data_IF_388733187058
#
_entry.id   IF_388733187058
#
_cell.length_a   1.000
_cell.length_b   1.000
_cell.length_c   1.000
_cell.angle_alpha   90.00
_cell.angle_beta   90.00
_cell.angle_gamma   90.00
#
_symmetry.space_group_name_H-M   'P 1'
#
loop_
_entity.id
_entity.type
_entity.pdbx_description
1 polymer ?
#
# COMPACT_ATOMS: atom_id res chain seq x y z
N UNK A 1 6.53 -22.18 7.90
CA UNK A 1 5.78 -20.57 7.83
C UNK A 1 5.64 -21.04 6.00
N UNK A 2 4.24 -20.94 6.23
CA UNK A 2 3.69 -21.14 4.60
C UNK A 2 3.51 -19.45 4.07
N UNK A 3 4.57 -18.84 3.28
CA UNK A 3 5.03 -17.64 2.76
C UNK A 3 3.09 -16.86 2.39
N UNK A 4 2.73 -15.77 3.35
CA UNK A 4 1.43 -15.57 2.96
C UNK A 4 1.53 -15.05 1.21
N UNK A 5 2.66 -14.73 1.19
CA UNK A 5 2.54 -13.60 -0.28
C UNK A 5 2.72 -14.45 -1.51
N UNK A 6 2.62 -16.09 -1.49
CA UNK A 6 2.35 -16.74 -2.37
C UNK A 6 0.98 -17.14 -3.30
N UNK A 7 -0.11 -16.31 -2.28
CA UNK A 7 -1.26 -16.60 -2.88
C UNK A 7 -1.69 -15.26 -3.34
N UNK A 8 -1.29 -14.36 -3.11
CA UNK A 8 -1.56 -12.84 -3.76
C UNK A 8 -1.00 -12.80 -4.79
N UNK A 9 -1.77 -12.61 -5.60
CA UNK A 9 -1.78 -11.99 -6.69
C UNK A 9 -1.72 -11.03 -7.07
N UNK A 10 -1.12 -10.05 -7.30
CA UNK A 10 -0.98 -8.32 -7.09
C UNK A 10 -1.74 -7.92 -8.02
N UNK A 11 -2.70 -8.78 -8.73
CA UNK A 11 -3.83 -8.09 -9.76
C UNK A 11 -5.11 -7.00 -9.13
N UNK A 12 -5.00 -6.43 -7.93
CA UNK A 12 -6.01 -5.30 -7.99
C UNK A 12 -5.28 -4.20 -7.55
N UNK A 13 -4.59 -3.88 -8.80
CA UNK A 13 -4.03 -2.43 -8.43
C UNK A 13 -4.82 -1.18 -8.78
N UNK A 14 -5.66 -1.31 -8.08
CA UNK A 14 -6.05 0.25 -7.38
C UNK A 14 -6.58 0.45 -6.17
N UNK A 15 -6.14 1.89 -6.02
CA UNK A 15 -5.73 2.30 -4.93
C UNK A 15 -7.00 2.11 -3.68
N UNK A 16 -8.27 1.32 -4.20
CA UNK A 16 -9.23 1.61 -3.68
C UNK A 16 -9.11 0.70 -2.17
N UNK A 17 -8.35 -0.09 -1.66
CA UNK A 17 -8.16 -1.05 -0.82
C UNK A 17 -8.04 0.18 0.66
N UNK A 18 -7.64 1.74 0.14
CA UNK A 18 -7.52 2.67 1.65
C UNK A 18 -9.28 2.84 1.37
N UNK A 19 -9.97 3.13 1.10
CA UNK A 19 -11.49 4.18 0.84
C UNK A 19 -12.06 2.49 1.51
N UNK A 20 -11.55 1.23 0.90
CA UNK A 20 -12.59 0.28 1.47
C UNK A 20 -12.30 -0.40 3.17
N UNK A 21 -10.83 -0.21 3.65
CA UNK A 21 -10.33 -0.35 4.40
C UNK A 21 -11.29 0.06 5.80
N UNK A 22 -11.50 1.68 5.33
CA UNK A 22 -12.01 2.75 6.01
C UNK A 22 -13.10 2.90 7.25
N UNK A 23 -13.92 2.29 6.12
CA UNK A 23 -15.73 1.59 6.26
C UNK A 23 -15.48 0.31 7.25
N UNK A 24 -14.51 -0.31 6.78
CA UNK A 24 -14.61 -2.14 6.84
C UNK A 24 -13.67 -2.30 8.30
N UNK A 25 -12.14 -3.03 8.08
CA UNK A 25 -11.58 -3.60 9.21
C UNK A 25 -10.75 -2.79 9.92
N UNK A 26 -10.22 -1.54 8.91
CA UNK A 26 -9.66 -0.29 9.90
C UNK A 26 -8.41 -0.85 9.42
N UNK A 27 -7.77 -2.07 8.22
CA UNK A 27 -6.35 -1.92 7.77
C UNK A 27 -6.66 -2.08 6.52
N UNK A 28 -5.64 -1.20 5.62
CA UNK A 28 -5.16 -1.15 4.32
C UNK A 28 -3.80 -1.29 3.91
N UNK A 29 -3.62 -2.53 2.94
CA UNK A 29 -2.23 -2.69 2.26
C UNK A 29 -2.40 -2.31 1.17
N UNK A 30 -1.77 -1.64 0.53
CA UNK A 30 -1.62 -1.09 -0.75
C UNK A 30 0.14 -1.47 -1.30
N UNK A 31 0.27 -1.50 -2.36
CA UNK A 31 1.70 -1.38 -3.59
C UNK A 31 1.52 0.29 -3.50
N UNK A 32 3.06 0.68 -3.42
CA UNK A 32 3.28 2.24 -3.62
C UNK A 32 2.56 2.90 -5.00
N UNK A 33 2.46 1.94 -6.44
CA UNK A 33 2.03 2.28 -7.61
C UNK A 33 0.69 2.50 -7.45
N UNK A 34 -0.19 1.31 -7.01
CA UNK A 34 -1.59 1.40 -6.83
C UNK A 34 -1.84 2.83 -5.55
N UNK A 35 -1.37 3.09 -4.62
CA UNK A 35 -1.12 3.89 -4.14
C UNK A 35 -1.51 5.42 -4.76
N UNK A 36 -0.27 5.54 -5.69
CA UNK A 36 0.06 6.76 -6.65
C UNK A 36 -1.10 6.92 -7.99
N UNK A 37 -1.37 6.01 -8.39
CA UNK A 37 -2.31 5.68 -9.08
C UNK A 37 -3.83 6.01 -9.21
N UNK A 38 -3.94 5.65 -7.86
CA UNK A 38 -5.73 5.97 -7.92
C UNK A 38 -5.80 5.92 -6.16
N UNK A 39 -4.56 6.05 -5.21
CA UNK A 39 -5.79 5.87 -3.64
C UNK A 39 -5.13 7.00 -2.97
N UNK A 40 -4.50 8.02 -3.74
CA UNK A 40 -4.13 9.33 -2.91
C UNK A 40 -5.56 10.21 -2.30
N UNK A 41 -6.32 10.22 -3.12
CA UNK A 41 -7.64 11.10 -2.61
C UNK A 41 -7.97 10.54 -1.71
N UNK A 42 -7.94 8.60 -1.44
CA UNK A 42 -8.92 8.55 -0.15
C UNK A 42 -8.33 8.12 0.63
N UNK A 43 -6.71 8.46 0.76
CA UNK A 43 -5.76 8.54 1.88
C UNK A 43 -6.01 9.91 2.76
N UNK A 44 -5.80 11.14 1.59
CA UNK A 44 -5.99 12.18 2.36
C UNK A 44 -7.50 12.51 2.88
N UNK A 45 -8.64 12.00 2.02
CA UNK A 45 -9.82 11.82 2.91
C UNK A 45 -10.04 11.35 4.23
N UNK A 46 -9.35 10.19 4.43
CA UNK A 46 -8.85 9.34 5.56
C UNK A 46 -8.02 10.18 7.01
N UNK A 47 -7.17 11.32 5.96
CA UNK A 47 -7.03 11.88 7.30
C UNK A 47 -7.08 13.36 7.48
N UNK A 48 -7.90 13.84 6.53
CA UNK A 48 -8.86 14.93 7.01
C UNK A 48 -9.93 14.58 7.59
N UNK A 49 -10.48 13.73 7.64
CA UNK A 49 -11.85 13.06 8.74
C UNK A 49 -10.92 12.55 9.80
N UNK A 50 -9.68 11.95 10.25
CA UNK A 50 -8.93 11.81 11.40
C UNK A 50 -9.62 10.16 11.45
N UNK A 51 -9.92 9.51 10.35
CA UNK A 51 -10.28 7.81 10.51
C UNK A 51 -9.37 6.96 10.93
N UNK A 52 -9.62 6.06 12.12
CA UNK A 52 -8.87 4.98 12.68
C UNK A 52 -8.54 3.92 11.47
N UNK A 53 -7.43 4.38 10.54
CA UNK A 53 -7.22 3.34 9.50
C UNK A 53 -5.89 3.37 9.32
N UNK A 54 -5.04 2.12 9.64
CA UNK A 54 -4.06 1.64 9.32
C UNK A 54 -3.65 1.34 8.09
N UNK A 55 -2.95 2.32 7.49
CA UNK A 55 -2.37 1.77 5.90
C UNK A 55 -0.85 1.42 5.96
N UNK A 56 -0.65 0.58 5.23
CA UNK A 56 0.76 0.01 5.16
C UNK A 56 0.90 -0.06 3.05
N UNK A 57 2.14 0.87 2.97
CA UNK A 57 2.40 1.11 1.39
C UNK A 57 3.54 -0.52 1.27
N UNK A 58 3.13 -1.12 0.53
CA UNK A 58 4.63 -1.71 0.04
C UNK A 58 5.06 -0.88 -1.44
N UNK A 59 6.21 -0.58 -0.83
CA UNK A 59 7.14 -0.36 -1.51
C UNK A 59 8.53 -0.91 -2.38
N UNK A 60 7.99 -1.41 -3.57
CA UNK A 60 8.89 -1.98 -4.25
C UNK A 60 9.29 -1.50 -5.51
N UNK A 61 9.02 -0.05 -5.89
CA UNK A 61 9.26 0.85 -7.08
C UNK A 61 8.80 0.33 -8.27
N UNK A 62 8.28 -0.43 -8.53
CA UNK A 62 7.79 -1.13 -9.86
C UNK A 62 6.05 -1.24 -10.20
N UNK A 63 5.85 -0.92 -11.04
CA UNK A 63 4.66 -1.11 -11.75
C UNK A 63 4.47 -2.81 -11.62
N UNK A 64 3.73 -3.21 -10.76
CA UNK A 64 3.28 -5.09 -10.69
C UNK A 64 2.61 -5.68 -11.98
N UNK A 65 2.19 -5.09 -12.94
CA UNK A 65 1.72 -5.48 -14.23
C UNK A 65 2.85 -5.15 -15.73
N UNK A 66 3.69 -4.34 -15.95
CA UNK A 66 3.70 -3.51 -16.54
C UNK A 66 5.76 -2.93 -16.50
N UNK A 67 6.08 -3.45 -15.44
CA UNK A 67 7.41 -3.89 -14.99
C UNK A 67 8.36 -2.52 -14.66
N UNK A 68 7.43 -1.29 -15.18
CA UNK A 68 8.43 -0.12 -15.31
C UNK A 68 8.65 0.63 -13.92
N UNK A 69 9.31 1.45 -13.95
CA UNK A 69 10.39 2.08 -12.71
C UNK A 69 9.05 3.15 -12.23
N UNK A 70 8.21 3.47 -11.16
CA UNK A 70 7.50 4.61 -10.44
C UNK A 70 8.59 5.54 -9.62
N UNK A 71 7.49 6.87 -9.78
CA UNK A 71 8.25 8.14 -8.51
C UNK A 71 8.19 7.61 -7.07
N UNK A 72 8.94 7.77 -6.42
CA UNK A 72 9.17 7.77 -4.97
C UNK A 72 7.66 8.26 -4.11
N UNK A 73 6.84 7.09 -3.63
CA UNK A 73 5.47 7.63 -3.11
C UNK A 73 5.72 8.07 -2.09
N UNK A 74 6.77 8.00 -0.97
CA UNK A 74 6.89 8.49 0.42
C UNK A 74 7.09 10.30 0.28
N UNK A 75 7.39 11.13 -1.13
CA UNK A 75 7.79 12.38 -1.23
C UNK A 75 6.53 12.92 -1.58
N UNK A 76 5.39 11.62 -2.10
CA UNK A 76 3.84 12.26 -2.73
C UNK A 76 2.64 12.53 -1.07
N UNK A 77 3.24 12.02 -0.52
CA UNK A 77 2.33 11.41 0.76
C UNK A 77 2.82 11.98 2.14
N UNK A 78 4.18 13.02 1.72
CA UNK A 78 4.72 13.30 3.24
C UNK A 78 3.71 13.87 4.13
N UNK A 79 2.51 14.69 3.79
CA UNK A 79 1.43 15.12 4.29
C UNK A 79 0.99 13.89 5.46
N UNK A 80 0.69 12.77 5.14
CA UNK A 80 0.58 11.39 5.88
C UNK A 80 1.50 11.23 7.05
N UNK A 81 2.50 11.78 7.55
CA UNK A 81 3.86 11.83 8.05
C UNK A 81 3.84 10.15 8.24
N UNK A 82 4.84 9.13 6.94
CA UNK A 82 4.64 8.17 6.77
C UNK A 82 5.67 7.35 7.67
N UNK A 83 5.74 6.43 8.89
CA UNK A 83 6.71 6.06 9.03
C UNK A 83 7.78 4.68 8.13
N UNK A 84 8.74 4.56 8.90
CA UNK A 84 8.82 2.84 8.37
C UNK A 84 8.57 1.54 9.03
N UNK A 85 8.20 0.83 8.53
CA UNK A 85 8.25 -0.50 9.34
C UNK A 85 9.21 -1.51 9.41
N UNK A 86 9.74 -1.24 10.53
CA UNK A 86 10.66 -2.27 11.32
C UNK A 86 10.59 -2.98 11.79
N UNK A 87 9.07 -2.83 12.67
CA UNK A 87 8.88 -3.61 13.71
C UNK A 87 7.30 -4.20 13.20
N UNK A 88 6.67 -5.51 13.22
CA UNK A 88 5.75 -5.64 13.64
C UNK A 88 5.06 -5.52 14.50
N UNK A 89 5.40 -5.11 16.11
CA UNK A 89 4.64 -5.48 17.43
C UNK A 89 3.71 -3.99 17.03
N UNK A 90 4.13 -3.04 16.01
CA UNK A 90 3.35 -1.84 15.67
C UNK A 90 2.08 -2.00 15.64
N UNK A 91 1.67 -3.17 14.47
CA UNK A 91 0.58 -3.88 14.35
C UNK A 91 -0.41 -3.96 15.11
N UNK A 92 0.20 -4.34 16.80
CA UNK A 92 -0.87 -4.68 17.82
C UNK A 92 -1.21 -3.44 18.71
N UNK A 93 -0.85 -2.18 18.06
CA UNK A 93 -1.56 -0.66 18.54
C UNK A 93 -2.52 -0.54 18.17
N UNK A 94 -3.26 -0.01 19.49
CA UNK A 94 -5.17 0.15 18.54
C UNK A 94 -4.82 1.65 18.09
N UNK A 95 -5.77 1.67 17.10
CA UNK A 95 -5.19 2.68 15.73
C UNK A 95 -6.96 3.40 15.79
N UNK A 96 -6.28 4.90 16.85
CA UNK A 96 -7.01 5.38 17.13
C UNK A 96 -7.45 6.84 16.01
N UNK A 97 -6.33 6.76 15.37
CA UNK A 97 -5.76 8.10 14.28
C UNK A 97 -5.23 7.68 13.62
N UNK A 98 -5.15 8.03 12.01
CA UNK A 98 -5.02 7.68 10.85
C UNK A 98 -3.39 7.42 11.15
N UNK A 99 -2.66 6.32 10.71
CA UNK A 99 -1.45 5.96 10.22
C UNK A 99 -1.12 5.55 9.07
N UNK A 100 0.47 5.62 8.63
CA UNK A 100 0.70 5.20 7.62
C UNK A 100 1.68 4.86 7.45
N UNK A 101 2.33 3.37 7.32
CA UNK A 101 4.06 2.94 7.40
C UNK A 101 3.94 2.53 5.44
N UNK A 102 5.58 2.60 5.49
CA UNK A 102 6.23 2.37 4.36
C UNK A 102 6.88 0.79 5.08
N UNK A 103 6.60 0.05 3.95
CA UNK A 103 7.52 -1.24 4.14
C UNK A 103 8.32 -1.43 2.69
N UNK A 104 9.57 -1.28 3.25
CA UNK A 104 10.04 -1.70 1.93
C UNK A 104 10.65 -3.10 1.64
N UNK A 105 9.57 -3.75 -0.09
CA UNK A 105 9.52 -5.14 -0.16
C UNK A 105 10.54 -4.52 -1.53
N UNK A 106 10.50 -6.41 -1.38
CA UNK A 106 11.05 -6.38 -2.99
C UNK A 106 10.17 -7.16 -4.17
N UNK A 107 10.38 -6.90 -5.22
CA UNK A 107 10.15 -7.57 -6.34
C UNK A 107 10.92 -8.69 -6.72
N UNK A 108 10.26 -10.35 -6.79
CA UNK A 108 11.08 -11.08 -7.21
C UNK A 108 11.70 -10.70 -8.89
N UNK A 109 12.56 -11.60 -9.19
CA UNK A 109 13.03 -11.21 -9.90
C UNK A 109 13.07 -12.39 -11.13
N UNK A 110 12.11 -13.21 -11.03
CA UNK A 110 11.23 -14.12 -12.17
C UNK A 110 9.91 -13.55 -11.80
N UNK A 111 9.38 -12.75 -11.77
CA UNK A 111 8.37 -12.08 -11.64
C UNK A 111 7.05 -12.73 -13.40
N UNK A 112 6.39 -13.00 -12.78
CA UNK A 112 5.51 -13.18 -14.02
C UNK A 112 4.58 -12.10 -14.79
N UNK A 113 4.54 -11.62 -14.73
CA UNK A 113 3.92 -10.24 -15.50
C UNK A 113 2.62 -10.70 -16.78
N UNK A 114 1.49 -10.74 -16.53
CA UNK A 114 0.60 -11.36 -17.68
C UNK A 114 0.65 -9.60 -18.34
N UNK A 115 1.23 -10.45 -19.75
CA UNK A 115 1.58 -9.29 -20.51
C UNK A 115 0.06 -9.18 -21.74
N UNK A 116 -0.70 -8.51 -21.52
CA UNK A 116 -1.96 -8.17 -22.18
C UNK A 116 -1.26 -7.95 -23.65
N UNK A 117 -1.50 -8.26 -24.49
CA UNK A 117 -1.07 -8.20 -25.88
C UNK A 117 -2.50 -7.25 -26.80
N UNK A 118 -2.50 -6.36 -27.15
CA UNK A 118 -3.32 -5.32 -27.89
C UNK A 118 -3.53 -6.22 -28.85
#
# INVERSE_FOLDING_TARGET
MKDPYRIGIANYGLGSSVAVAARSVGIAITGDYALLHSGMNALADVYEKGLPLLTIVLRNGRMGMTGGDIADVAKYIQWANPQTLDDMRILKEPVVRPKTFIFEARCPEDEKHETIRY
#
